data_IF_211332439261
#
_entry.id   IF_211332439261
#
_cell.length_a   1.000
_cell.length_b   1.000
_cell.length_c   1.000
_cell.angle_alpha   90.00
_cell.angle_beta   90.00
_cell.angle_gamma   90.00
#
_symmetry.space_group_name_H-M   'P 1'
#
loop_
_entity.id
_entity.type
_entity.pdbx_description
1 polymer ?
#
# COMPACT_ATOMS: atom_id res chain seq x y z
N UNK A 1 15.71 11.07 -30.76
CA UNK A 1 16.32 9.59 -29.94
C UNK A 1 15.73 10.03 -28.85
N UNK A 2 14.83 9.44 -27.59
CA UNK A 2 14.75 9.46 -26.62
C UNK A 2 15.96 9.09 -25.79
N UNK A 3 15.98 9.93 -24.85
CA UNK A 3 17.14 9.74 -23.55
C UNK A 3 17.01 8.36 -22.96
N UNK A 4 17.71 7.61 -22.94
CA UNK A 4 17.35 6.56 -22.12
C UNK A 4 16.55 6.31 -20.88
N UNK A 5 15.78 5.74 -21.08
CA UNK A 5 15.06 5.49 -19.45
C UNK A 5 15.49 5.38 -17.99
N UNK A 6 16.03 6.62 -17.33
CA UNK A 6 16.62 6.28 -15.82
C UNK A 6 16.11 5.83 -15.22
N UNK A 7 16.68 3.74 -15.68
CA UNK A 7 15.74 2.94 -14.27
C UNK A 7 16.70 2.94 -13.28
N UNK A 8 17.20 4.31 -13.06
CA UNK A 8 17.99 4.81 -11.32
C UNK A 8 17.25 5.60 -10.51
N UNK A 9 17.19 4.59 -9.34
CA UNK A 9 16.32 4.85 -8.03
C UNK A 9 17.07 5.90 -7.33
N UNK A 10 16.05 7.21 -7.36
CA UNK A 10 16.66 8.36 -6.59
C UNK A 10 16.56 8.37 -4.96
N UNK A 11 17.86 9.18 -4.47
CA UNK A 11 18.02 8.73 -2.65
C UNK A 11 16.93 10.18 -2.88
N UNK A 12 16.92 9.93 -0.83
CA UNK A 12 16.12 11.13 -0.42
C UNK A 12 16.72 12.32 -0.53
N UNK A 13 17.77 12.13 -0.39
CA UNK A 13 18.36 13.67 -0.54
C UNK A 13 18.52 14.51 -2.18
N UNK A 14 18.59 13.13 -3.28
CA UNK A 14 18.41 13.88 -4.48
C UNK A 14 16.52 14.42 -4.83
N UNK A 15 16.18 13.67 -4.30
CA UNK A 15 14.88 14.25 -4.08
C UNK A 15 13.67 15.26 -3.66
N UNK A 16 14.57 15.98 -2.42
CA UNK A 16 14.32 16.77 -1.35
C UNK A 16 14.98 18.04 -3.12
N UNK A 17 16.38 17.50 -3.11
CA UNK A 17 17.09 18.66 -4.21
C UNK A 17 16.26 19.22 -5.64
N UNK A 18 15.18 18.00 -6.12
CA UNK A 18 14.22 18.18 -7.19
C UNK A 18 13.30 19.45 -6.77
N UNK A 19 12.98 20.29 -5.55
CA UNK A 19 12.34 21.11 -5.01
C UNK A 19 10.61 21.24 -5.33
N UNK A 20 10.19 19.97 -4.83
CA UNK A 20 8.52 19.58 -5.30
C UNK A 20 7.77 20.54 -4.00
N UNK A 21 7.66 21.23 -3.89
CA UNK A 21 7.22 21.73 -2.99
C UNK A 21 5.17 21.13 -2.64
N UNK A 22 4.89 20.90 -3.41
CA UNK A 22 3.31 20.05 -3.32
C UNK A 22 3.42 18.62 -3.03
N UNK A 23 4.49 18.04 -3.13
CA UNK A 23 4.91 16.55 -3.41
C UNK A 23 5.82 15.92 -2.04
N UNK A 24 5.14 15.17 -1.11
CA UNK A 24 5.84 14.44 -0.08
C UNK A 24 6.02 12.86 -0.47
N UNK A 25 7.86 12.81 -0.49
CA UNK A 25 8.17 11.10 -0.18
C UNK A 25 7.77 10.40 0.72
N UNK A 26 6.31 9.68 1.15
CA UNK A 26 6.15 8.78 1.67
C UNK A 26 6.71 7.39 1.34
N UNK A 27 7.30 6.99 2.18
CA UNK A 27 8.47 5.05 1.50
C UNK A 27 8.98 5.43 0.89
N UNK A 28 8.60 4.81 -0.28
CA UNK A 28 9.22 4.88 -1.78
C UNK A 28 8.52 5.29 -2.64
N UNK A 29 7.21 6.09 -2.34
CA UNK A 29 6.95 6.33 -3.16
C UNK A 29 6.40 8.60 -2.96
N UNK A 30 6.31 9.05 -4.38
CA UNK A 30 5.72 10.55 -4.37
C UNK A 30 4.49 10.90 -4.32
N UNK A 31 3.73 11.46 -3.24
CA UNK A 31 2.45 11.23 -3.08
C UNK A 31 2.27 13.43 -3.08
N UNK A 32 1.29 13.46 -3.58
CA UNK A 32 0.58 15.06 -3.47
C UNK A 32 -1.16 14.85 -2.81
N UNK A 33 -2.02 15.95 -2.40
CA UNK A 33 -2.91 16.05 -2.45
C UNK A 33 -3.54 17.31 -2.84
N UNK A 34 -4.32 17.17 -3.79
CA UNK A 34 -4.87 18.27 -4.84
C UNK A 34 -6.72 18.87 -4.28
N UNK A 35 -6.17 19.84 -3.52
CA UNK A 35 -8.14 20.29 -3.15
C UNK A 35 -9.17 21.07 -4.44
N UNK A 36 -9.47 20.49 -5.09
CA UNK A 36 -10.00 20.55 -5.73
C UNK A 36 -11.56 21.20 -5.79
N UNK A 37 -11.85 21.01 -4.26
CA UNK A 37 -13.05 21.75 -3.80
C UNK A 37 -14.49 20.99 -4.61
N UNK A 38 -14.58 20.53 -5.78
CA UNK A 38 -15.72 19.94 -6.38
C UNK A 38 -15.02 19.06 -7.55
N UNK A 39 -15.99 18.00 -8.05
CA UNK A 39 -15.20 17.05 -8.68
C UNK A 39 -15.19 17.41 -10.22
N UNK A 40 -15.88 18.18 -10.78
CA UNK A 40 -15.76 18.83 -12.07
C UNK A 40 -13.87 19.19 -12.24
N UNK A 41 -13.98 20.15 -11.27
CA UNK A 41 -12.55 20.41 -11.33
C UNK A 41 -11.27 19.51 -11.21
N UNK A 42 -11.40 18.43 -10.28
CA UNK A 42 -11.27 16.98 -10.17
C UNK A 42 -11.17 16.29 -11.14
N UNK A 43 -11.73 16.17 -11.81
CA UNK A 43 -11.97 15.31 -13.35
C UNK A 43 -10.94 16.17 -14.40
N UNK A 44 -11.20 17.52 -13.93
CA UNK A 44 -10.34 18.00 -15.46
C UNK A 44 -8.82 17.93 -14.82
N UNK A 45 -8.30 17.84 -14.21
CA UNK A 45 -7.07 17.63 -13.83
C UNK A 45 -6.97 16.27 -13.65
N UNK A 46 -7.41 15.50 -13.52
CA UNK A 46 -7.08 13.76 -13.89
C UNK A 46 -6.96 13.72 -15.17
N UNK A 47 -7.84 14.52 -15.90
CA UNK A 47 -7.67 14.44 -17.42
C UNK A 47 -6.24 14.90 -18.24
N UNK A 48 -5.88 15.78 -17.26
CA UNK A 48 -4.57 16.54 -17.70
C UNK A 48 -3.67 15.44 -17.45
N UNK A 49 -3.90 15.07 -15.96
CA UNK A 49 -2.76 14.09 -15.76
C UNK A 49 -2.29 12.28 -16.62
N UNK A 50 -3.65 12.18 -17.12
CA UNK A 50 -3.80 10.82 -17.89
C UNK A 50 -3.24 11.01 -19.09
N UNK A 51 -3.24 12.45 -19.58
CA UNK A 51 -2.66 12.69 -20.95
C UNK A 51 -1.26 13.07 -20.82
N UNK A 52 -0.88 13.39 -19.92
CA UNK A 52 0.47 13.70 -19.71
C UNK A 52 1.14 12.52 -19.10
N UNK A 53 0.65 11.50 -18.44
CA UNK A 53 1.18 10.18 -18.19
C UNK A 53 1.31 9.18 -19.55
N UNK A 54 0.51 9.11 -20.23
CA UNK A 54 0.51 8.35 -21.39
C UNK A 54 1.54 8.89 -22.67
N UNK A 55 2.10 10.21 -22.26
CA UNK A 55 3.04 11.07 -23.08
C UNK A 55 4.04 10.44 -22.74
N UNK A 56 4.53 10.12 -21.30
CA UNK A 56 5.16 9.72 -20.76
C UNK A 56 5.62 8.19 -20.21
N UNK A 57 4.61 7.50 -21.09
CA UNK A 57 4.51 6.26 -20.81
C UNK A 57 5.33 5.70 -19.32
N UNK A 58 4.48 6.29 -18.48
CA UNK A 58 4.39 6.69 -16.74
C UNK A 58 3.21 7.10 -15.95
N UNK A 59 2.83 5.65 -15.57
CA UNK A 59 0.95 5.73 -14.76
C UNK A 59 1.45 6.29 -13.36
N UNK A 60 0.80 7.23 -12.76
CA UNK A 60 0.41 7.75 -11.59
C UNK A 60 -0.84 6.37 -11.04
N UNK A 61 -0.82 6.29 -9.60
CA UNK A 61 -2.00 6.01 -8.88
C UNK A 61 -2.77 7.36 -8.96
N UNK A 62 -4.13 7.31 -8.67
CA UNK A 62 -5.01 8.71 -8.92
C UNK A 62 -6.02 8.22 -8.10
N UNK A 63 -6.54 8.63 -6.74
CA UNK A 63 -7.92 8.80 -6.11
C UNK A 63 -8.49 10.30 -6.82
N UNK A 64 -9.73 9.88 -7.39
CA UNK A 64 -10.41 11.13 -7.28
C UNK A 64 -11.89 11.19 -6.71
N UNK A 65 -11.81 12.31 -5.32
CA UNK A 65 -13.15 12.06 -4.69
C UNK A 65 -13.91 13.37 -4.53
N UNK A 66 -14.48 13.99 -4.31
CA UNK A 66 -15.65 15.01 -4.03
C UNK A 66 -14.86 16.44 -4.19
N UNK A 67 -14.19 16.26 -3.04
CA UNK A 67 -13.26 17.73 -2.73
C UNK A 67 -11.97 17.52 -3.25
N UNK A 68 -10.97 16.63 -3.54
CA UNK A 68 -9.84 16.35 -3.95
C UNK A 68 -9.52 15.20 -5.05
N UNK A 69 -8.06 15.31 -5.54
CA UNK A 69 -7.26 14.24 -6.38
C UNK A 69 -6.20 14.09 -5.13
N UNK A 70 -5.38 12.89 -5.08
CA UNK A 70 -4.42 12.39 -4.36
C UNK A 70 -4.01 11.69 -5.77
N UNK A 71 -2.67 11.95 -6.06
CA UNK A 71 -1.64 11.50 -6.87
C UNK A 71 -0.87 10.69 -5.67
N UNK A 72 0.08 9.29 -6.20
CA UNK A 72 0.54 8.97 -5.94
C UNK A 72 1.70 8.23 -7.49
N UNK A 73 2.98 8.53 -7.49
CA UNK A 73 3.65 7.90 -8.10
C UNK A 73 4.98 7.07 -7.62
N UNK A 74 5.58 6.46 -8.28
CA UNK A 74 6.15 5.31 -8.34
C UNK A 74 6.93 4.67 -9.87
N UNK A 75 7.96 4.64 -9.91
CA UNK A 75 8.83 3.60 -11.08
C UNK A 75 8.28 2.12 -10.53
N UNK A 76 7.23 1.52 -10.88
CA UNK A 76 7.05 0.18 -10.71
C UNK A 76 8.01 -0.88 -10.80
N UNK A 77 8.83 -0.75 -12.25
CA UNK A 77 9.55 -1.47 -12.60
C UNK A 77 11.16 -1.57 -11.97
N UNK A 78 11.23 -0.46 -11.22
CA UNK A 78 12.21 -0.28 -10.77
C UNK A 78 12.26 -0.18 -8.95
N UNK A 79 10.90 -0.35 -8.55
CA UNK A 79 10.77 -0.40 -7.00
C UNK A 79 10.46 0.71 -5.80
N UNK A 80 10.72 2.17 -6.63
CA UNK A 80 11.37 3.31 -6.00
C UNK A 80 10.66 4.20 -7.01
N UNK A 81 11.29 5.57 -6.50
CA UNK A 81 11.00 7.00 -7.47
C UNK A 81 12.56 6.99 -7.83
N UNK A 82 12.07 7.57 -9.70
CA UNK A 82 13.17 7.41 -10.22
C UNK A 82 13.20 9.34 -10.61
N UNK A 83 13.93 9.52 -11.74
CA UNK A 83 13.35 10.94 -12.57
C UNK A 83 12.39 11.12 -13.36
N UNK A 84 11.55 10.13 -13.59
CA UNK A 84 10.56 9.85 -14.67
C UNK A 84 9.36 10.49 -13.48
N UNK A 85 9.36 9.96 -12.36
CA UNK A 85 8.39 10.43 -11.01
C UNK A 85 8.70 11.96 -10.82
N UNK A 86 9.39 12.54 -10.74
CA UNK A 86 9.83 13.99 -10.46
C UNK A 86 9.61 14.66 -11.67
N UNK A 87 9.55 14.15 -12.63
CA UNK A 87 9.33 15.22 -13.99
C UNK A 87 7.72 14.97 -14.31
N UNK A 88 7.13 13.93 -14.48
CA UNK A 88 5.65 14.12 -13.99
C UNK A 88 4.85 14.89 -12.88
N UNK A 89 5.67 15.09 -11.53
CA UNK A 89 5.31 15.31 -10.47
C UNK A 89 5.30 16.85 -10.97
N UNK A 90 6.49 17.33 -11.71
CA UNK A 90 6.29 18.77 -12.17
C UNK A 90 4.94 19.58 -13.25
N UNK A 91 5.05 18.41 -13.86
CA UNK A 91 3.96 18.45 -14.92
C UNK A 91 2.38 18.82 -13.74
N UNK A 92 2.24 17.82 -13.22
CA UNK A 92 1.14 18.13 -12.26
C UNK A 92 0.80 19.08 -11.50
N UNK A 93 1.79 19.43 -10.55
CA UNK A 93 2.04 20.77 -10.08
C UNK A 93 1.43 22.33 -10.97
N UNK A 94 1.96 22.27 -12.25
CA UNK A 94 1.55 22.65 -13.01
C UNK A 94 -0.03 22.71 -13.46
N UNK A 95 -0.29 22.01 -13.63
CA UNK A 95 -2.03 21.15 -13.65
C UNK A 95 -2.60 21.97 -12.60
N UNK A 96 -1.96 21.45 -11.66
CA UNK A 96 -3.08 22.21 -10.25
C UNK A 96 -2.82 23.32 -9.85
N UNK A 97 -1.82 24.04 -10.32
CA UNK A 97 -2.00 25.60 -10.62
C UNK A 97 -2.87 26.30 -11.39
N UNK A 98 -2.79 25.68 -12.62
CA UNK A 98 -3.59 26.44 -13.86
C UNK A 98 -5.23 26.41 -13.52
N UNK A 99 -5.65 25.17 -12.51
CA UNK A 99 -6.86 25.17 -12.51
C UNK A 99 -7.53 25.22 -11.41
N UNK A 100 -6.57 26.01 -10.29
CA UNK A 100 -6.56 26.80 -9.21
C UNK A 100 -6.81 25.72 -7.66
N UNK A 101 -6.12 24.63 -8.35
CA UNK A 101 -6.38 23.74 -6.80
C UNK A 101 -4.79 23.62 -6.32
N UNK A 102 -5.13 23.47 -4.82
CA UNK A 102 -4.25 24.16 -4.12
C UNK A 102 -3.27 22.55 -3.39
N UNK A 103 -2.29 22.31 -3.70
CA UNK A 103 -1.59 21.73 -2.89
C UNK A 103 -1.86 21.31 -1.30
N UNK A 104 -2.55 20.40 -0.29
CA UNK A 104 -2.57 20.19 0.72
C UNK A 104 -1.24 19.37 1.30
N UNK A 105 -0.01 19.63 1.98
CA UNK A 105 0.68 18.79 2.22
C UNK A 105 0.84 19.04 3.40
N UNK A 106 -0.31 18.85 4.40
CA UNK A 106 -0.56 18.63 5.33
C UNK A 106 -1.36 17.40 5.56
N UNK A 107 -1.31 15.96 6.46
CA UNK A 107 -2.62 15.11 6.47
C UNK A 107 -1.94 13.90 5.34
N UNK A 108 -1.29 13.81 4.90
CA UNK A 108 -0.38 12.73 3.96
C UNK A 108 0.14 11.50 4.40
N UNK A 109 -0.62 11.01 4.97
CA UNK A 109 -0.67 9.28 6.33
C UNK A 109 0.01 8.43 5.35
N UNK A 110 0.68 7.33 5.93
CA UNK A 110 0.75 5.81 5.36
C UNK A 110 0.91 5.10 6.50
N UNK A 111 -0.05 4.31 6.94
CA UNK A 111 -0.13 3.08 8.07
C UNK A 111 0.38 1.69 7.20
N UNK A 112 1.22 1.28 7.69
CA UNK A 112 1.56 -0.35 7.22
C UNK A 112 1.89 -1.28 8.49
N UNK A 113 1.02 -2.14 8.78
CA UNK A 113 1.19 -3.41 9.69
C UNK A 113 2.67 -3.71 9.72
N UNK A 114 3.22 -3.71 10.94
CA UNK A 114 4.20 -4.63 10.91
C UNK A 114 3.81 -5.91 11.69
N UNK A 115 4.18 -7.18 11.36
CA UNK A 115 4.36 -8.48 12.18
C UNK A 115 5.45 -8.61 12.73
N UNK A 116 6.00 -8.59 14.38
CA UNK A 116 6.83 -9.14 14.68
C UNK A 116 7.12 -10.57 14.50
N UNK A 117 7.60 -11.35 13.63
CA UNK A 117 7.64 -12.93 13.63
C UNK A 117 9.04 -13.17 13.08
N UNK A 118 9.65 -14.24 14.11
CA UNK A 118 11.18 -14.74 13.57
C UNK A 118 11.22 -15.44 12.78
N UNK A 119 10.50 -15.43 11.22
CA UNK A 119 10.39 -16.55 10.07
C UNK A 119 9.14 -15.84 9.09
N UNK A 120 9.73 -14.94 8.60
CA UNK A 120 8.15 -14.35 7.62
C UNK A 120 7.75 -14.59 6.13
N UNK A 121 9.15 -15.94 5.90
CA UNK A 121 8.98 -16.33 4.84
C UNK A 121 7.74 -17.63 4.78
N UNK A 122 7.73 -18.22 5.99
CA UNK A 122 6.83 -19.01 6.28
C UNK A 122 5.13 -18.50 7.24
N UNK A 123 5.19 -17.24 7.21
CA UNK A 123 3.92 -16.65 6.88
C UNK A 123 3.34 -15.69 5.98
N UNK A 124 4.42 -15.74 5.04
CA UNK A 124 4.32 -14.70 3.61
C UNK A 124 2.95 -15.26 2.83
N UNK A 125 2.68 -16.44 3.05
CA UNK A 125 1.56 -17.44 2.07
C UNK A 125 0.48 -17.24 2.84
N UNK A 126 0.32 -17.41 3.85
CA UNK A 126 -0.97 -17.30 4.79
C UNK A 126 -1.69 -15.63 4.48
N UNK A 127 -0.44 -14.69 4.50
CA UNK A 127 -1.03 -13.24 4.64
C UNK A 127 -1.61 -12.92 3.37
N UNK A 128 -0.56 -13.09 1.90
CA UNK A 128 -0.75 -13.16 0.53
C UNK A 128 -2.30 -13.65 0.57
N UNK A 129 -2.22 -15.10 1.14
CA UNK A 129 -4.24 -15.67 0.62
C UNK A 129 -5.12 -14.81 1.45
N UNK A 130 -4.47 -14.24 2.92
CA UNK A 130 -5.67 -13.62 3.96
C UNK A 130 -5.85 -12.35 3.19
N UNK A 131 -4.95 -11.30 2.62
CA UNK A 131 -5.61 -9.97 1.87
C UNK A 131 -5.79 -10.35 0.69
N UNK A 132 -5.55 -11.59 -0.12
CA UNK A 132 -6.03 -11.88 -1.75
C UNK A 132 -5.11 -11.44 -2.49
N UNK A 133 -3.66 -11.48 -2.22
CA UNK A 133 -2.45 -10.81 -2.60
C UNK A 133 -1.67 -12.15 -3.23
N UNK A 134 -0.30 -12.03 -3.09
CA UNK A 134 0.90 -12.88 -3.76
C UNK A 134 1.82 -12.47 -3.13
N UNK A 135 2.91 -13.64 -2.96
CA UNK A 135 4.29 -13.56 -2.24
C UNK A 135 5.00 -13.09 -3.27
N UNK A 136 5.72 -11.48 -3.17
CA UNK A 136 6.71 -11.16 -3.92
C UNK A 136 8.25 -10.57 -3.14
N UNK A 137 8.88 -10.96 -3.49
CA UNK A 137 10.71 -11.08 -2.95
C UNK A 137 10.35 -11.71 -1.44
N UNK A 138 9.62 -12.15 -0.84
CA UNK A 138 9.64 -13.09 0.49
C UNK A 138 8.36 -12.20 1.35
N UNK A 139 7.69 -11.23 0.85
CA UNK A 139 6.56 -10.51 1.69
C UNK A 139 5.59 -10.55 0.68
N UNK A 140 4.19 -10.19 1.66
CA UNK A 140 2.59 -10.46 1.12
C UNK A 140 2.61 -9.21 0.41
N UNK A 141 2.30 -9.05 -0.92
CA UNK A 141 1.92 -7.93 -1.72
C UNK A 141 0.63 -8.24 -2.25
N UNK A 142 -0.77 -7.25 -2.31
CA UNK A 142 -1.37 -6.77 -2.80
C UNK A 142 -0.91 -5.79 -4.42
N UNK A 143 -0.87 -6.31 -5.46
CA UNK A 143 -0.51 -5.88 -6.53
C UNK A 143 -1.76 -4.38 -6.66
N UNK A 144 -2.87 -4.66 -6.27
CA UNK A 144 -3.73 -3.34 -6.94
C UNK A 144 -3.63 -2.53 -5.87
N UNK A 145 -2.96 -2.44 -4.94
CA UNK A 145 -3.16 -1.12 -3.95
C UNK A 145 -4.24 -1.08 -2.91
N UNK A 146 -5.22 -1.93 -2.79
CA UNK A 146 -6.55 -1.61 -1.92
C UNK A 146 -6.25 -2.69 -0.57
N UNK A 147 -4.91 -3.24 -0.51
CA UNK A 147 -4.64 -2.97 0.79
C UNK A 147 -3.47 -2.49 1.31
N UNK A 148 -3.04 -1.87 2.59
CA UNK A 148 -1.39 -1.52 2.89
C UNK A 148 -0.78 -2.77 3.48
N UNK A 149 0.57 -2.19 2.44
CA UNK A 149 1.39 -3.39 3.11
C UNK A 149 1.46 -3.84 3.76
N UNK A 150 1.55 -4.74 4.17
CA UNK A 150 2.28 -6.03 5.48
C UNK A 150 3.60 -6.57 5.18
N UNK A 151 4.50 -6.26 6.45
CA UNK A 151 5.80 -6.29 6.10
C UNK A 151 6.34 -7.49 7.66
N UNK A 152 7.16 -8.01 7.56
CA UNK A 152 7.56 -8.89 8.64
C UNK A 152 8.85 -8.09 9.30
N UNK A 153 8.75 -7.98 10.63
CA UNK A 153 10.15 -7.46 11.56
C UNK A 153 10.86 -8.91 12.29
N UNK A 154 11.83 -8.68 11.86
CA UNK A 154 12.68 -10.07 11.98
C UNK A 154 13.62 -9.71 13.05
N UNK A 155 13.56 -10.33 13.95
CA UNK A 155 14.88 -10.29 14.97
C UNK A 155 16.12 -9.94 14.17
N UNK A 156 17.51 -9.69 15.15
CA UNK A 156 18.40 -10.04 14.47
C UNK A 156 18.83 -11.46 14.55
N UNK A 157 19.24 -12.36 13.54
CA UNK A 157 19.84 -13.81 13.32
C UNK A 157 20.94 -13.71 13.40
N UNK A 158 22.26 -12.42 14.39
CA UNK A 158 23.14 -13.43 15.13
C UNK A 158 23.72 -12.16 15.89
N UNK A 159 24.91 -12.55 17.08
CA UNK A 159 24.67 -11.29 18.04
C UNK A 159 25.38 -9.76 16.61
N UNK A 160 26.06 -10.15 15.44
CA UNK A 160 27.18 -9.32 14.95
C UNK A 160 25.64 -8.51 13.75
N UNK A 161 24.63 -9.24 14.07
CA UNK A 161 23.72 -8.65 12.83
C UNK A 161 22.91 -7.61 13.87
N UNK A 162 22.91 -5.92 13.46
CA UNK A 162 22.18 -4.92 13.90
C UNK A 162 20.89 -5.61 13.56
N UNK A 163 20.13 -5.99 13.61
CA UNK A 163 18.63 -6.21 13.48
C UNK A 163 17.66 -5.83 14.88
N UNK A 164 16.77 -5.32 14.91
CA UNK A 164 15.75 -4.79 16.06
C UNK A 164 15.81 -5.89 17.25
N UNK A 165 16.25 -5.70 18.32
CA UNK A 165 15.99 -6.38 19.14
C UNK A 165 14.35 -6.03 19.58
N UNK A 166 13.40 -7.19 19.28
CA UNK A 166 12.40 -7.36 19.69
C UNK A 166 11.98 -7.20 21.34
N UNK A 167 10.70 -6.27 22.01
CA UNK A 167 11.09 -6.30 23.37
C UNK A 167 10.08 -7.83 23.92
N UNK A 168 10.94 -7.69 25.04
CA UNK A 168 9.84 -8.88 25.59
C UNK A 168 8.45 -8.47 25.85
N UNK A 169 7.40 -9.23 25.81
CA UNK A 169 6.10 -9.36 25.77
C UNK A 169 5.10 -10.15 26.78
N UNK A 170 4.86 -9.37 27.69
CA UNK A 170 4.03 -10.08 28.35
C UNK A 170 2.90 -10.86 28.55
N UNK A 171 2.40 -10.45 27.67
CA UNK A 171 0.76 -10.40 26.57
C UNK A 171 0.66 -11.24 25.45
N UNK A 172 0.27 -11.91 24.83
CA UNK A 172 0.01 -12.45 23.74
C UNK A 172 -0.92 -11.03 23.16
N UNK A 173 -0.55 -10.97 21.18
CA UNK A 173 -1.28 -9.99 20.42
C UNK A 173 -2.42 -9.35 20.55
N UNK A 174 -2.70 -8.51 20.89
CA UNK A 174 -3.88 -7.63 21.46
C UNK A 174 -5.17 -6.71 20.36
N UNK A 175 -4.40 -7.15 18.47
CA UNK A 175 -5.19 -6.93 17.60
C UNK A 175 -5.03 -7.99 16.75
N UNK A 176 -6.04 -7.50 15.99
CA UNK A 176 -6.22 -8.31 14.58
C UNK A 176 -6.40 -7.97 13.69
N UNK A 177 -6.77 -8.15 12.11
CA UNK A 177 -7.00 -7.79 10.94
C UNK A 177 -8.59 -8.38 10.56
N UNK A 178 -8.62 -7.49 10.18
CA UNK A 178 -10.76 -7.72 10.04
C UNK A 178 -10.53 -7.13 8.22
N UNK A 179 -10.28 -8.81 7.12
CA UNK A 179 -10.08 -8.63 5.74
C UNK A 179 -11.83 -8.87 5.58
N UNK A 180 -12.19 -7.60 4.83
CA UNK A 180 -13.46 -7.58 3.87
C UNK A 180 -13.54 -8.21 3.11
N UNK A 181 -14.68 -8.72 2.51
CA UNK A 181 -14.41 -9.36 1.01
C UNK A 181 -16.30 -9.44 0.79
N UNK A 182 -16.39 -9.64 -0.09
CA UNK A 182 -17.31 -9.51 -1.02
C UNK A 182 -18.31 -10.51 0.17
N UNK A 183 -19.70 -10.53 -0.19
CA UNK A 183 -20.80 -11.09 1.09
C UNK A 183 -20.78 -13.21 0.55
N UNK A 184 -20.28 -12.80 -1.19
CA UNK A 184 -19.56 -14.26 -1.74
C UNK A 184 -18.59 -15.15 -1.84
N UNK A 185 -17.43 -14.50 -0.72
CA UNK A 185 -16.27 -14.67 -1.42
C UNK A 185 -15.85 -14.97 -0.24
N UNK A 186 -16.22 -15.20 1.31
CA UNK A 186 -16.17 -15.37 2.21
C UNK A 186 -15.37 -16.70 2.50
N UNK A 187 -16.16 -17.91 1.53
CA UNK A 187 -16.04 -19.00 2.24
C UNK A 187 -14.30 -19.77 1.15
N UNK A 188 -14.33 -19.05 -0.03
CA UNK A 188 -12.97 -19.23 -1.24
C UNK A 188 -12.19 -18.39 -0.27
N UNK A 189 -12.32 -17.53 0.54
CA UNK A 189 -11.16 -16.52 1.30
C UNK A 189 -10.69 -17.57 2.39
N UNK A 190 -11.59 -18.42 2.82
CA UNK A 190 -11.12 -18.86 4.18
C UNK A 190 -10.24 -20.63 2.99
N UNK A 191 -11.01 -20.88 2.34
CA UNK A 191 -9.97 -22.29 1.83
C UNK A 191 -8.60 -21.96 1.45
N UNK A 192 -8.73 -20.49 0.75
CA UNK A 192 -7.56 -20.18 0.46
C UNK A 192 -6.59 -19.73 1.52
N UNK A 193 -7.16 -19.24 3.19
CA UNK A 193 -5.89 -19.11 4.00
C UNK A 193 -5.42 -20.74 4.14
N UNK A 194 -6.52 -21.02 4.51
CA UNK A 194 -6.13 -22.77 5.29
C UNK A 194 -5.31 -23.46 3.89
N UNK A 195 -5.05 -23.87 2.45
CA UNK A 195 -4.36 -24.06 1.72
C UNK A 195 -2.77 -23.19 1.68
N UNK A 196 -2.86 -22.33 2.64
CA UNK A 196 -1.88 -21.67 2.75
C UNK A 196 -0.86 -22.02 3.88
N UNK A 197 -1.47 -23.14 4.66
CA UNK A 197 -1.32 -22.95 6.31
C UNK A 197 -1.78 -22.76 7.30
N UNK A 198 -2.69 -22.07 6.75
CA UNK A 198 -3.36 -21.65 8.06
C UNK A 198 -4.74 -22.50 8.88
N UNK A 199 -4.74 -21.75 9.74
CA UNK A 199 -5.82 -22.78 10.85
C UNK A 199 -7.26 -22.16 11.04
N UNK A 200 -8.28 -22.64 10.89
CA UNK A 200 -9.71 -21.98 11.57
C UNK A 200 -9.75 -22.36 12.45
N UNK A 201 -10.32 -21.26 13.61
CA UNK A 201 -10.48 -21.53 14.96
C UNK A 201 -11.37 -21.32 15.45
N UNK A 202 -12.70 -20.45 14.57
CA UNK A 202 -13.54 -20.40 14.58
C UNK A 202 -14.90 -19.98 13.75
N UNK A 203 -15.80 -20.53 13.39
CA UNK A 203 -16.68 -20.29 12.33
C UNK A 203 -18.32 -20.02 13.15
N UNK A 204 -18.03 -20.06 14.17
CA UNK A 204 -19.23 -19.87 14.98
C UNK A 204 -20.18 -18.83 14.67
N UNK A 205 -19.52 -17.78 13.88
CA UNK A 205 -20.58 -16.05 13.07
C UNK A 205 -20.66 -16.38 11.71
N UNK A 206 -19.93 -17.76 11.43
CA UNK A 206 -20.09 -17.50 9.95
C UNK A 206 -21.97 -17.29 9.54
N UNK A 207 -22.22 -16.41 8.33
CA UNK A 207 -21.41 -16.36 7.26
C UNK A 207 -20.71 -15.16 7.16
N UNK A 208 -21.14 -14.26 8.91
CA UNK A 208 -20.99 -12.67 9.00
C UNK A 208 -19.04 -12.59 9.13
N UNK A 209 -18.60 -13.80 9.95
CA UNK A 209 -17.31 -14.09 9.66
C UNK A 209 -16.72 -15.41 10.19
N UNK A 210 -15.45 -15.62 9.84
CA UNK A 210 -14.33 -16.99 10.40
C UNK A 210 -13.10 -16.29 11.43
N UNK A 211 -12.92 -17.58 12.27
CA UNK A 211 -11.35 -16.39 12.90
C UNK A 211 -10.38 -17.57 12.17
N UNK A 212 -9.69 -17.03 11.97
CA UNK A 212 -8.22 -17.75 11.13
C UNK A 212 -7.07 -17.19 12.00
N UNK A 213 -6.21 -18.50 12.26
CA UNK A 213 -4.76 -18.37 12.82
C UNK A 213 -3.48 -18.70 11.88
N UNK A 214 -2.46 -17.61 12.28
CA UNK A 214 -0.78 -18.00 11.49
C UNK A 214 -0.24 -19.46 11.83
N UNK A 215 0.75 -19.19 11.43
CA UNK A 215 1.55 -20.38 12.44
C UNK A 215 2.20 -19.57 13.43
N UNK A 216 1.94 -18.78 13.68
CA UNK A 216 2.64 -18.03 15.07
C UNK A 216 1.79 -17.78 16.06
N UNK A 217 0.49 -17.84 15.91
CA UNK A 217 -0.60 -17.82 16.82
C UNK A 217 -1.45 -16.40 16.84
N UNK A 218 -1.23 -15.86 15.59
CA UNK A 218 -1.60 -14.63 15.32
C UNK A 218 -3.37 -14.82 14.47
N UNK A 219 -4.45 -13.99 14.78
CA UNK A 219 -5.69 -14.22 14.74
C UNK A 219 -5.98 -13.17 14.03
N UNK A 220 -6.87 -13.58 12.76
CA UNK A 220 -7.11 -12.47 11.83
C UNK A 220 -9.21 -12.77 11.58
N UNK A 221 -10.23 -12.17 11.45
CA UNK A 221 -10.98 -12.55 10.69
C UNK A 221 -11.07 -12.10 9.20
N UNK A 222 -11.63 -13.12 8.90
CA UNK A 222 -12.30 -13.33 7.05
C UNK A 222 -13.88 -12.92 7.34
N UNK A 223 -14.34 -11.73 7.13
CA UNK A 223 -15.34 -11.08 7.22
C UNK A 223 -16.16 -10.82 6.03
N UNK A 224 -17.69 -11.13 6.45
CA UNK A 224 -18.33 -10.54 4.85
C UNK A 224 -19.42 -9.38 5.32
N UNK A 225 -20.22 -8.85 4.55
CA UNK A 225 -21.94 -7.52 4.98
C UNK A 225 -22.22 -9.17 5.27
N UNK A 226 -22.89 -10.20 5.19
CA UNK A 226 -23.82 -10.98 5.44
C UNK A 226 -24.12 -10.42 7.10
N UNK A 227 -25.28 -10.44 7.20
CA UNK A 227 -26.17 -10.63 8.65
C UNK A 227 -25.41 -9.37 9.74
N UNK A 228 -24.90 -8.03 8.82
CA UNK A 228 -24.60 -7.18 9.67
C UNK A 228 -25.05 -6.23 9.42
N UNK A 229 -26.77 -5.87 9.45
CA UNK A 229 -27.24 -5.24 9.46
C UNK A 229 -26.50 -3.54 9.37
#
# INVERSE_FOLDING_TARGET
>A
MSDPDPKTRLTHDEILAAGLDDWRKVLNRLRARFRTGDFATGLALVDRIGAAAEEADHHPDISLTYPEVIVTLSSHDVGGITSRDVDLARRISGFAAELGATADVSGLTQVEPGLDTADGARLAPFYAALIGGEVQGGEPVDPSGQVSTLWFQEPAASEDDAGPVLPEQDHEQRWHLDVWVPHDEGERRLQAVLDAGGRLVSDAAAPSYWVVEDADGNRSCICTPLDRG
#
